data_IF_924173038578
#
_entry.id   IF_924173038578
#
_cell.length_a   1.000
_cell.length_b   1.000
_cell.length_c   1.000
_cell.angle_alpha   90.00
_cell.angle_beta   90.00
_cell.angle_gamma   90.00
#
_symmetry.space_group_name_H-M   'P 1'
#
loop_
_entity.id
_entity.type
_entity.pdbx_description
1 polymer ?
#
# COMPACT_ATOMS: atom_id res chain seq x y z
N UNK A 1 -23.01 3.19 18.89
CA UNK A 1 -21.93 3.31 17.66
C UNK A 1 -23.18 3.84 16.51
N UNK A 2 -22.69 5.54 15.97
CA UNK A 2 -23.34 5.93 15.00
C UNK A 2 -22.38 5.46 13.24
N UNK A 3 -23.01 4.34 13.55
CA UNK A 3 -23.02 3.28 12.05
C UNK A 3 -23.91 3.55 11.36
N UNK A 4 -24.46 3.95 10.12
CA UNK A 4 -25.05 3.94 8.87
C UNK A 4 -25.87 2.37 8.66
N UNK A 5 -27.10 1.76 8.07
CA UNK A 5 -27.29 0.97 7.74
C UNK A 5 -27.86 0.45 6.78
N UNK A 6 -27.86 -0.13 5.70
CA UNK A 6 -29.18 -0.59 4.76
C UNK A 6 -29.08 -1.52 4.21
N UNK A 7 -30.41 -2.28 3.99
CA UNK A 7 -30.65 -3.38 3.51
C UNK A 7 -31.17 -3.26 1.97
N UNK A 8 -30.50 -4.00 1.40
CA UNK A 8 -31.08 -4.64 -0.60
C UNK A 8 -31.55 -6.06 -0.15
N UNK A 9 -32.73 -6.11 -0.66
CA UNK A 9 -33.74 -7.30 -0.53
C UNK A 9 -33.34 -7.54 -2.45
N UNK A 10 -32.46 -8.97 -2.43
CA UNK A 10 -32.20 -9.14 -3.78
C UNK A 10 -33.45 -9.71 -4.44
N UNK A 11 -33.47 -9.57 -5.88
CA UNK A 11 -35.04 -9.83 -6.84
C UNK A 11 -34.28 -11.45 -7.19
N UNK A 12 -34.09 -12.38 -6.18
CA UNK A 12 -33.78 -13.64 -6.80
C UNK A 12 -35.26 -14.58 -6.19
N UNK A 13 -35.67 -15.62 -6.91
CA UNK A 13 -36.52 -16.66 -7.15
C UNK A 13 -36.51 -17.68 -5.60
N UNK A 14 -37.47 -18.48 -5.28
CA UNK A 14 -37.26 -19.49 -3.92
C UNK A 14 -36.34 -20.99 -4.56
N UNK A 15 -35.80 -20.89 -5.58
CA UNK A 15 -34.47 -21.76 -5.95
C UNK A 15 -33.08 -21.29 -5.98
N UNK A 16 -33.44 -20.12 -5.89
CA UNK A 16 -31.74 -19.87 -6.16
C UNK A 16 -31.61 -19.40 -4.53
N UNK A 17 -32.78 -18.58 -3.39
CA UNK A 17 -32.86 -18.12 -2.16
C UNK A 17 -32.56 -19.26 -1.46
N UNK A 18 -32.90 -20.66 -1.70
CA UNK A 18 -32.77 -22.02 -1.21
C UNK A 18 -31.28 -22.62 -1.74
N UNK A 19 -30.70 -22.39 -2.38
CA UNK A 19 -28.84 -22.91 -2.70
C UNK A 19 -28.52 -21.72 -2.02
N UNK A 20 -28.77 -20.27 -2.30
CA UNK A 20 -27.99 -19.87 -1.52
C UNK A 20 -27.94 -20.38 0.17
N UNK A 21 -29.15 -20.60 0.92
CA UNK A 21 -29.36 -21.02 2.16
C UNK A 21 -28.16 -22.28 2.13
N UNK A 22 -28.26 -23.13 1.13
CA UNK A 22 -27.88 -24.11 1.46
C UNK A 22 -26.08 -23.82 1.37
N UNK A 23 -25.33 -23.34 0.00
CA UNK A 23 -24.23 -22.95 0.71
C UNK A 23 -23.97 -22.27 1.67
N UNK A 24 -24.96 -21.54 1.98
CA UNK A 24 -24.44 -21.28 4.06
C UNK A 24 -24.01 -21.94 4.89
N UNK A 25 -25.34 -22.11 5.21
CA UNK A 25 -25.32 -23.95 5.77
C UNK A 25 -24.16 -24.88 5.73
N UNK A 26 -23.75 -25.20 4.58
CA UNK A 26 -22.42 -25.82 4.39
C UNK A 26 -21.07 -25.03 4.72
N UNK A 27 -21.29 -23.63 4.64
CA UNK A 27 -19.92 -23.05 5.13
C UNK A 27 -20.22 -22.86 6.45
N UNK A 28 -20.99 -22.89 7.31
CA UNK A 28 -21.26 -23.04 8.84
C UNK A 28 -20.30 -24.39 9.74
N UNK A 29 -20.74 -25.51 8.59
CA UNK A 29 -19.91 -26.83 9.08
C UNK A 29 -18.05 -26.35 9.40
N UNK A 30 -18.11 -27.69 10.85
CA UNK A 30 -17.03 -27.03 11.07
C UNK A 30 -15.43 -27.26 10.37
N UNK A 31 -15.43 -27.85 9.16
CA UNK A 31 -14.34 -27.90 8.28
C UNK A 31 -14.40 -26.94 7.05
N UNK A 32 -15.37 -25.97 7.21
CA UNK A 32 -15.75 -25.22 6.34
C UNK A 32 -15.72 -23.52 6.63
N UNK A 33 -16.38 -23.37 7.94
CA UNK A 33 -16.43 -22.50 8.39
C UNK A 33 -14.83 -21.33 8.50
N UNK A 34 -13.95 -21.56 8.66
CA UNK A 34 -12.72 -21.18 8.54
C UNK A 34 -12.57 -20.91 6.89
N UNK A 35 -12.13 -19.08 6.49
CA UNK A 35 -11.62 -19.04 5.03
C UNK A 35 -9.86 -17.99 5.67
N UNK A 36 -9.18 -18.19 4.38
CA UNK A 36 -8.20 -17.65 4.85
C UNK A 36 -8.39 -16.03 4.16
N UNK A 37 -8.57 -14.98 5.10
CA UNK A 37 -8.76 -13.76 4.69
C UNK A 37 -7.83 -13.19 4.07
N UNK A 38 -7.90 -12.31 2.97
CA UNK A 38 -7.62 -11.42 2.06
C UNK A 38 -7.98 -10.02 2.02
N UNK A 39 -7.49 -9.41 2.37
CA UNK A 39 -8.08 -7.86 2.65
C UNK A 39 -8.85 -7.11 1.39
N UNK A 40 -8.62 -7.37 0.08
CA UNK A 40 -8.36 -7.19 -1.28
C UNK A 40 -9.51 -8.37 -2.32
N UNK A 41 -9.01 -9.62 -1.88
CA UNK A 41 -9.57 -10.67 -2.85
C UNK A 41 -10.23 -11.40 -2.31
N UNK A 42 -10.20 -11.93 -0.94
CA UNK A 42 -11.22 -12.63 0.21
C UNK A 42 -11.62 -12.18 1.17
N UNK A 43 -12.28 -11.03 1.47
CA UNK A 43 -12.80 -10.67 2.67
C UNK A 43 -14.68 -10.55 2.79
N UNK A 44 -15.13 -10.34 4.18
CA UNK A 44 -16.47 -10.09 4.14
C UNK A 44 -17.43 -8.97 2.93
N UNK A 45 -17.04 -8.21 2.65
CA UNK A 45 -17.59 -7.44 1.43
C UNK A 45 -17.68 -8.19 -0.17
N UNK A 46 -16.74 -9.36 -0.38
CA UNK A 46 -16.60 -9.93 -1.40
C UNK A 46 -17.43 -10.84 -1.15
N UNK A 47 -17.32 -11.80 -0.09
CA UNK A 47 -18.25 -12.56 0.15
C UNK A 47 -19.31 -12.30 -0.07
N UNK A 48 -20.38 -11.16 0.24
CA UNK A 48 -21.44 -10.55 -0.23
C UNK A 48 -21.49 -10.77 -2.03
N UNK A 49 -20.86 -10.59 -2.41
CA UNK A 49 -20.82 -10.90 -4.29
C UNK A 49 -20.61 -11.96 -4.36
N UNK A 50 -19.45 -12.61 -3.96
CA UNK A 50 -19.07 -14.48 -4.60
C UNK A 50 -20.38 -15.18 -4.39
N UNK A 51 -20.58 -15.32 -3.30
CA UNK A 51 -21.61 -16.04 -2.65
C UNK A 51 -23.51 -15.90 -3.59
N UNK A 52 -23.56 -15.00 -3.92
CA UNK A 52 -24.73 -14.85 -4.77
C UNK A 52 -24.00 -15.25 -5.92
N UNK A 53 -23.14 -14.75 -6.63
CA UNK A 53 -22.33 -14.74 -7.60
C UNK A 53 -22.25 -16.67 -7.93
N UNK A 54 -22.16 -16.68 -7.45
CA UNK A 54 -21.54 -18.46 -7.15
C UNK A 54 -22.89 -19.35 -7.44
N UNK A 55 -24.32 -18.81 -7.04
CA UNK A 55 -25.42 -19.45 -7.18
C UNK A 55 -26.40 -19.01 -8.25
N UNK A 56 -25.98 -17.91 -8.85
CA UNK A 56 -26.99 -17.19 -9.95
C UNK A 56 -26.18 -17.43 -11.14
N UNK A 57 -24.26 -17.48 -11.02
CA UNK A 57 -23.60 -17.65 -12.23
C UNK A 57 -23.15 -16.58 -13.07
N UNK A 58 -23.49 -16.02 -14.12
CA UNK A 58 -23.44 -15.45 -15.29
C UNK A 58 -25.09 -14.63 -15.34
N UNK A 59 -25.80 -14.84 -14.77
CA UNK A 59 -27.21 -14.60 -14.74
C UNK A 59 -26.94 -13.60 -13.77
N UNK A 60 -26.29 -12.84 -12.94
CA UNK A 60 -25.91 -11.63 -12.28
C UNK A 60 -24.64 -11.25 -13.11
N UNK A 61 -25.55 -9.73 -13.37
CA UNK A 61 -24.47 -8.95 -14.18
C UNK A 61 -23.95 -7.70 -13.11
N UNK A 62 -22.72 -7.21 -12.83
CA UNK A 62 -22.38 -6.04 -12.15
C UNK A 62 -22.45 -5.12 -13.02
N UNK A 63 -23.04 -3.72 -13.38
CA UNK A 63 -22.66 -2.70 -14.53
C UNK A 63 -22.17 -1.71 -13.49
N UNK A 64 -21.18 -1.32 -15.24
CA UNK A 64 -20.21 -0.57 -14.49
C UNK A 64 -20.32 1.30 -14.98
N UNK A 65 -21.36 1.50 -15.52
CA UNK A 65 -21.56 2.90 -16.40
C UNK A 65 -21.50 4.23 -15.68
N UNK A 66 -21.69 3.41 -13.86
CA UNK A 66 -22.22 4.79 -13.21
C UNK A 66 -20.84 4.99 -12.50
N UNK A 67 -19.59 4.55 -12.52
CA UNK A 67 -18.21 4.51 -11.99
C UNK A 67 -17.93 5.60 -13.15
N UNK A 68 -17.47 7.23 -12.92
CA UNK A 68 -16.80 8.06 -13.25
C UNK A 68 -15.43 8.02 -13.59
N UNK A 69 -14.82 7.58 -12.51
CA UNK A 69 -13.61 7.16 -12.40
C UNK A 69 -12.91 5.95 -12.53
N UNK A 70 -12.02 5.73 -13.33
CA UNK A 70 -10.80 4.71 -13.17
C UNK A 70 -10.15 4.55 -11.76
N UNK A 71 -10.17 3.76 -11.31
CA UNK A 71 -9.52 3.36 -9.93
C UNK A 71 -8.18 2.35 -9.73
N UNK A 72 -7.20 2.50 -8.76
CA UNK A 72 -6.90 1.25 -9.02
C UNK A 72 -6.87 0.67 -7.56
N UNK A 73 -6.69 -0.88 -7.04
CA UNK A 73 -6.56 -0.58 -5.49
C UNK A 73 -5.95 -0.01 -4.46
N UNK A 74 -5.02 1.17 -5.10
CA UNK A 74 -4.11 1.73 -4.18
C UNK A 74 -4.76 2.62 -4.00
N UNK A 75 -5.71 3.74 -5.39
CA UNK A 75 -6.52 4.79 -5.52
C UNK A 75 -7.42 4.78 -4.35
N UNK A 76 -8.48 3.48 -4.12
CA UNK A 76 -9.00 3.08 -3.17
C UNK A 76 -8.93 2.88 -1.60
N UNK A 77 -7.97 2.35 -1.85
CA UNK A 77 -7.64 2.85 0.03
C UNK A 77 -7.30 4.35 0.14
N UNK A 78 -6.57 4.58 -0.98
CA UNK A 78 -6.15 6.15 -0.01
C UNK A 78 -7.45 6.83 0.30
N UNK A 79 -8.38 6.83 -0.70
CA UNK A 79 -10.02 7.45 -0.99
C UNK A 79 -10.46 6.82 0.90
N UNK A 80 -9.80 5.91 1.36
CA UNK A 80 -10.02 5.52 2.45
C UNK A 80 -9.76 6.46 3.94
N UNK A 81 -8.34 6.43 3.40
CA UNK A 81 -6.80 6.61 4.39
C UNK A 81 -7.12 7.59 4.64
N UNK A 82 -8.15 9.11 3.85
CA UNK A 82 -7.80 10.27 3.93
C UNK A 82 -7.48 11.46 5.30
N UNK A 83 -8.03 10.54 6.32
CA UNK A 83 -8.13 11.33 7.53
C UNK A 83 -6.98 10.77 8.52
N UNK A 84 -5.96 10.09 7.67
CA UNK A 84 -5.08 8.90 8.14
C UNK A 84 -4.00 9.02 7.41
N UNK A 85 -3.27 9.81 7.43
CA UNK A 85 -2.34 10.33 6.62
C UNK A 85 -1.01 9.51 7.12
N UNK A 86 -0.50 9.34 8.64
CA UNK A 86 0.74 8.32 8.77
C UNK A 86 0.74 6.83 8.52
N UNK A 87 -1.14 6.83 8.84
CA UNK A 87 -1.62 5.28 8.64
C UNK A 87 -1.24 5.00 6.46
N UNK A 88 -1.76 6.02 5.41
CA UNK A 88 -1.77 6.16 4.63
C UNK A 88 -0.11 5.54 4.14
N UNK A 89 0.94 6.41 4.90
CA UNK A 89 1.84 6.01 4.40
C UNK A 89 2.73 4.51 4.79
N UNK A 90 2.13 4.43 6.06
CA UNK A 90 2.39 3.33 6.30
C UNK A 90 2.36 1.76 5.61
N UNK A 91 0.81 1.62 5.37
CA UNK A 91 -0.18 1.01 4.06
C UNK A 91 0.68 1.38 3.01
N UNK A 92 0.96 2.32 2.28
CA UNK A 92 1.66 2.69 0.78
C UNK A 92 3.28 1.85 1.22
N UNK A 93 3.84 2.00 1.70
CA UNK A 93 5.37 1.39 2.03
C UNK A 93 5.14 -0.07 2.39
N UNK A 94 3.98 -0.76 3.04
CA UNK A 94 3.86 -2.05 2.95
C UNK A 94 3.30 -2.38 2.07
N UNK A 95 2.45 -1.85 0.94
CA UNK A 95 1.99 -2.58 -0.35
C UNK A 95 2.86 -2.52 -1.50
N UNK A 96 2.36 -3.83 -2.17
CA UNK A 96 3.61 -3.69 -3.24
C UNK A 96 2.70 -3.43 -4.54
N UNK A 97 3.32 -3.27 -5.84
CA UNK A 97 3.07 -3.13 -7.04
C UNK A 97 1.41 -3.55 -7.42
N UNK A 98 1.16 -4.95 -6.92
CA UNK A 98 -0.44 -5.69 -6.95
C UNK A 98 -1.08 -4.94 -6.98
N UNK A 99 -1.68 -3.99 -6.12
CA UNK A 99 -2.55 -2.97 -5.65
C UNK A 99 -2.51 -1.99 -6.70
N UNK A 100 -1.40 -1.44 -7.73
CA UNK A 100 -1.55 -0.72 -8.89
C UNK A 100 -2.30 -0.85 -10.00
N UNK A 101 -2.75 -2.38 -10.01
CA UNK A 101 -4.02 -2.55 -11.18
C UNK A 101 -4.88 -1.96 -11.12
N UNK A 102 -5.52 -1.93 -12.16
CA UNK A 102 -6.73 -0.77 -12.04
C UNK A 102 -7.90 -1.73 -11.58
N UNK A 103 -8.97 -1.45 -10.57
CA UNK A 103 -10.26 -2.00 -10.66
C UNK A 103 -11.35 -1.92 -11.11
N UNK A 104 -11.71 -3.47 -11.64
CA UNK A 104 -13.39 -3.41 -12.55
C UNK A 104 -14.35 -3.36 -11.22
N UNK A 105 -15.29 -3.11 -11.58
CA UNK A 105 -16.85 -3.27 -11.33
C UNK A 105 -17.02 -4.41 -9.71
N UNK A 106 -16.62 -5.58 -10.13
CA UNK A 106 -16.44 -6.57 -9.29
C UNK A 106 -15.47 -6.50 -8.14
N UNK A 107 -14.04 -5.71 -8.66
CA UNK A 107 -12.33 -5.92 -8.41
C UNK A 107 -12.79 -4.80 -7.11
N UNK A 108 -13.74 -3.85 -7.05
CA UNK A 108 -14.16 -2.72 -6.05
C UNK A 108 -15.18 -3.45 -5.29
N UNK A 109 -15.70 -4.06 -5.33
CA UNK A 109 -16.18 -5.06 -4.26
C UNK A 109 -15.39 -5.65 -2.89
N UNK A 110 -14.45 -5.16 -3.02
CA UNK A 110 -13.92 -5.46 -1.70
C UNK A 110 -13.97 -4.69 -0.25
N UNK A 111 -14.59 -3.27 -1.01
CA UNK A 111 -15.21 -2.20 -0.37
C UNK A 111 -16.56 -2.55 0.17
N UNK A 112 -17.37 -2.16 0.96
CA UNK A 112 -18.74 -2.67 1.83
C UNK A 112 -19.61 -1.44 0.82
N UNK A 113 -19.08 -0.23 0.22
CA UNK A 113 -19.72 1.03 -0.27
C UNK A 113 -19.96 0.42 -1.11
N UNK A 114 -18.94 -0.12 -2.20
CA UNK A 114 -19.28 -0.34 -3.62
C UNK A 114 -19.62 -1.87 -3.62
N UNK A 115 -19.99 -2.72 -2.62
CA UNK A 115 -21.22 -3.60 -2.36
C UNK A 115 -22.38 -3.42 -2.93
N UNK A 116 -22.85 -2.43 -1.91
CA UNK A 116 -24.31 -1.88 -2.17
C UNK A 116 -24.22 -1.07 -3.52
N UNK A 117 -23.51 -0.38 -3.82
CA UNK A 117 -23.61 0.72 -5.20
C UNK A 117 -23.76 -0.29 -6.17
N UNK A 118 -22.84 -1.27 -6.19
CA UNK A 118 -22.55 -2.34 -7.78
C UNK A 118 -24.38 -3.29 -7.53
N UNK A 119 -24.97 -3.83 -6.51
CA UNK A 119 -25.91 -4.48 -6.56
C UNK A 119 -27.15 -3.34 -6.47
N UNK A 120 -27.14 -2.18 -6.64
CA UNK A 120 -28.04 -0.84 -7.06
C UNK A 120 -28.23 -1.15 -8.74
N UNK A 121 -27.01 -1.69 -9.47
CA UNK A 121 -26.71 -1.29 -11.13
C UNK A 121 -27.03 -2.72 -11.55
N UNK A 122 -26.97 -3.83 -10.65
CA UNK A 122 -26.55 -5.38 -10.83
C UNK A 122 -28.40 -5.42 -11.89
N UNK A 123 -28.23 -6.50 -12.69
CA UNK A 123 -28.89 -7.09 -13.39
C UNK A 123 -28.87 -8.47 -13.28
N UNK A 124 -30.38 -9.18 -13.44
CA UNK A 124 -30.22 -10.61 -13.14
C UNK A 124 -31.08 -10.88 -14.37
N UNK A 125 -30.30 -11.32 -15.65
CA UNK A 125 -30.85 -12.24 -16.65
C UNK A 125 -31.83 -13.66 -16.44
N UNK A 126 -33.30 -13.60 -16.96
CA UNK A 126 -33.78 -13.93 -16.85
C UNK A 126 -34.51 -14.63 -17.95
N UNK A 127 -34.13 -15.55 -19.52
CA UNK A 127 -34.34 -16.39 -20.08
C UNK A 127 -34.11 -14.71 -21.72
N UNK A 128 -33.18 -13.99 -20.95
CA UNK A 128 -32.80 -13.47 -22.61
C UNK A 128 -33.63 -11.38 -21.70
N UNK A 129 -34.49 -11.86 -20.62
CA UNK A 129 -34.62 -10.41 -20.04
C UNK A 129 -34.14 -10.16 -18.90
N UNK A 130 -33.34 -9.00 -18.97
CA UNK A 130 -32.98 -8.43 -17.94
C UNK A 130 -33.77 -7.82 -16.63
N UNK A 131 -33.67 -7.96 -15.68
CA UNK A 131 -34.52 -7.62 -14.09
C UNK A 131 -33.63 -7.04 -13.30
N UNK A 132 -33.91 -6.20 -12.03
CA UNK A 132 -32.96 -5.69 -11.48
C UNK A 132 -32.63 -6.50 -10.74
N UNK A 133 -31.56 -6.51 -10.22
CA UNK A 133 -31.28 -7.49 -9.23
C UNK A 133 -31.38 -7.41 -7.83
N UNK A 134 -31.98 -5.97 -7.67
CA UNK A 134 -32.24 -5.59 -6.01
C UNK A 134 -34.22 -5.29 -6.21
N UNK A 135 -35.05 -5.78 -5.36
CA UNK A 135 -36.41 -5.65 -5.41
C UNK A 135 -36.55 -4.54 -4.68
N UNK A 136 -35.73 -4.29 -3.61
CA UNK A 136 -35.92 -3.15 -2.72
C UNK A 136 -34.97 -3.08 -1.79
N UNK A 137 -34.61 -1.78 -1.24
CA UNK A 137 -33.47 -0.89 -0.53
C UNK A 137 -34.41 -0.62 1.18
N UNK A 138 -34.14 -0.51 2.04
CA UNK A 138 -34.65 -0.16 3.21
C UNK A 138 -33.34 0.27 4.12
N UNK A 139 -33.51 1.50 4.49
CA UNK A 139 -32.42 2.67 5.62
C UNK A 139 -32.88 1.81 6.71
N UNK A 140 -32.55 0.70 7.53
CA UNK A 140 -32.93 0.40 8.46
C UNK A 140 -32.00 1.66 9.62
N UNK A 141 -30.85 2.12 9.67
CA UNK A 141 -30.38 3.06 10.35
C UNK A 141 -29.84 4.13 9.63
N UNK A 142 -29.86 5.47 9.48
CA UNK A 142 -29.65 6.31 9.13
C UNK A 142 -28.58 6.91 10.02
N UNK A 143 -26.98 7.49 9.91
CA UNK A 143 -26.30 7.97 10.72
C UNK A 143 -25.49 9.40 9.67
N UNK A 144 -26.14 10.24 11.01
CA UNK A 144 -25.26 11.69 10.42
C UNK A 144 -23.41 11.81 11.03
N UNK A 145 -22.91 10.87 11.56
CA UNK A 145 -21.82 10.62 11.21
C UNK A 145 -21.05 10.44 9.87
N UNK A 146 -20.24 11.92 9.60
CA UNK A 146 -19.27 11.20 8.84
C UNK A 146 -18.13 11.62 9.58
N UNK A 147 -17.07 10.95 9.20
CA UNK A 147 -15.69 11.52 9.75
C UNK A 147 -14.84 12.94 9.39
N UNK A 148 -14.74 14.09 10.62
CA UNK A 148 -14.19 14.93 10.12
C UNK A 148 -13.21 15.08 10.19
N UNK A 149 -12.51 16.04 9.10
CA UNK A 149 -11.12 16.06 8.91
C UNK A 149 -10.34 16.74 9.77
N UNK A 150 -9.40 15.54 10.57
CA UNK A 150 -8.95 15.91 11.42
C UNK A 150 -7.45 16.61 10.32
N UNK A 151 -7.06 17.69 11.54
CA UNK A 151 -5.81 18.21 11.30
C UNK A 151 -4.57 17.26 11.97
N UNK A 152 -4.33 16.50 11.21
CA UNK A 152 -2.60 15.85 11.27
C UNK A 152 -1.60 16.19 10.80
N UNK A 153 -0.56 16.25 11.49
CA UNK A 153 1.14 17.05 11.40
C UNK A 153 1.01 15.76 9.99
N UNK A 154 1.50 16.79 8.57
CA UNK A 154 1.54 15.74 7.43
C UNK A 154 2.81 15.07 7.69
N UNK A 155 2.85 13.71 6.81
CA UNK A 155 3.82 13.04 7.09
C UNK A 155 5.26 13.56 5.70
N UNK A 156 4.85 14.39 4.96
CA UNK A 156 5.51 15.00 4.10
C UNK A 156 6.15 16.65 4.09
N UNK A 157 5.48 17.12 5.93
CA UNK A 157 6.18 18.30 6.08
C UNK A 157 7.19 17.36 6.93
N UNK A 158 7.14 16.51 8.20
CA UNK A 158 8.14 16.09 8.98
C UNK A 158 9.08 15.52 8.21
N UNK A 159 8.77 14.62 7.04
CA UNK A 159 9.93 14.33 6.17
C UNK A 159 10.85 15.36 4.95
N UNK A 160 10.38 16.58 5.54
CA UNK A 160 10.34 17.91 4.56
C UNK A 160 11.61 18.11 5.62
N UNK A 161 10.98 18.34 6.88
CA UNK A 161 11.70 19.16 7.98
C UNK A 161 13.23 18.10 8.35
N UNK A 162 12.73 16.92 8.41
CA UNK A 162 14.18 15.93 8.07
C UNK A 162 14.88 15.88 7.37
N UNK A 163 14.31 16.31 6.03
CA UNK A 163 15.42 15.70 4.62
C UNK A 163 16.24 17.41 4.78
N UNK A 164 15.56 18.64 5.14
CA UNK A 164 16.34 19.46 5.48
C UNK A 164 18.00 19.58 6.27
N UNK A 165 17.60 19.02 7.66
CA UNK A 165 18.22 18.97 8.79
C UNK A 165 19.52 17.56 8.12
N UNK A 166 19.29 17.01 7.87
CA UNK A 166 20.27 15.76 7.16
C UNK A 166 21.06 16.46 6.31
N UNK A 167 20.30 17.32 5.41
CA UNK A 167 20.60 18.03 3.90
C UNK A 167 22.19 19.23 5.08
N UNK A 168 21.81 19.94 5.53
CA UNK A 168 21.99 21.25 6.16
C UNK A 168 23.73 20.21 7.59
N UNK A 169 22.99 19.27 7.72
CA UNK A 169 24.11 18.44 8.59
C UNK A 169 25.72 18.02 7.45
N UNK A 170 24.73 17.30 6.05
CA UNK A 170 25.57 16.80 5.15
C UNK A 170 26.52 17.60 4.26
N UNK A 171 25.63 19.20 4.06
CA UNK A 171 26.31 20.24 4.07
C UNK A 171 27.94 20.42 4.37
N UNK A 172 27.84 20.93 6.06
CA UNK A 172 28.46 21.01 7.00
C UNK A 172 29.81 19.90 7.17
N UNK A 173 29.48 18.56 6.84
CA UNK A 173 29.96 17.44 6.78
C UNK A 173 30.86 17.52 5.62
N UNK A 174 30.85 18.34 4.51
CA UNK A 174 31.85 18.29 3.11
C UNK A 174 32.27 19.92 3.47
N UNK A 175 31.74 20.85 4.07
CA UNK A 175 32.81 21.77 3.81
C UNK A 175 34.02 21.74 5.14
N UNK A 176 33.45 21.35 6.37
CA UNK A 176 34.36 20.95 7.37
C UNK A 176 34.69 19.63 6.57
N UNK A 177 34.75 18.62 6.30
CA UNK A 177 36.01 17.64 5.92
C UNK A 177 35.90 16.35 7.22
N UNK A 178 34.80 16.49 7.92
CA UNK A 178 34.51 15.99 9.44
C UNK A 178 33.27 15.15 9.17
N UNK A 179 33.15 14.25 8.92
CA UNK A 179 32.24 13.29 8.51
C UNK A 179 31.37 12.98 9.94
N UNK A 180 30.22 13.07 9.82
CA UNK A 180 28.91 12.84 11.05
C UNK A 180 28.79 11.67 10.97
N UNK A 181 29.21 10.28 11.62
CA UNK A 181 29.32 9.10 11.56
C UNK A 181 27.93 8.81 12.18
N UNK A 182 27.46 9.06 13.15
CA UNK A 182 26.44 9.09 14.04
C UNK A 182 24.73 9.06 12.90
N UNK A 183 25.02 9.77 11.94
CA UNK A 183 23.85 10.22 11.11
C UNK A 183 23.93 8.99 9.83
N UNK A 184 25.23 8.76 9.46
CA UNK A 184 25.32 7.25 8.56
C UNK A 184 24.69 6.09 9.40
N UNK A 185 24.93 6.18 10.57
CA UNK A 185 24.46 4.95 11.47
C UNK A 185 23.26 4.99 11.48
N UNK A 186 22.24 5.88 11.76
CA UNK A 186 21.22 6.20 12.03
C UNK A 186 20.43 5.90 10.49
N UNK A 187 20.84 6.41 9.79
CA UNK A 187 19.89 6.71 8.27
C UNK A 187 20.19 4.96 7.79
N UNK A 188 21.08 4.25 7.55
CA UNK A 188 21.31 3.12 7.57
C UNK A 188 20.51 2.32 8.47
N UNK A 189 20.74 2.19 9.55
CA UNK A 189 19.59 1.46 10.39
C UNK A 189 18.12 1.60 10.61
N UNK A 190 17.59 2.97 10.08
CA UNK A 190 16.22 3.44 9.88
C UNK A 190 15.70 2.12 8.83
N UNK A 191 16.38 2.67 7.27
CA UNK A 191 16.28 2.31 5.89
C UNK A 191 16.52 0.82 5.67
N UNK A 192 17.32 0.19 6.51
CA UNK A 192 17.60 -1.35 6.75
C UNK A 192 16.26 -1.95 7.49
N UNK A 193 15.71 -1.46 8.84
CA UNK A 193 14.79 -1.91 9.37
C UNK A 193 13.65 -1.82 8.63
N UNK A 194 13.42 -0.61 8.13
CA UNK A 194 11.82 -0.64 6.99
C UNK A 194 12.44 -1.70 5.73
N UNK A 195 13.32 -1.97 5.60
CA UNK A 195 13.72 -3.10 4.41
C UNK A 195 13.44 -3.89 4.88
N UNK A 196 13.84 -4.40 6.37
CA UNK A 196 13.64 -5.76 6.94
C UNK A 196 11.89 -6.16 6.77
N UNK A 197 11.64 -4.86 7.68
CA UNK A 197 9.79 -5.15 7.46
C UNK A 197 9.19 -5.74 6.25
N UNK A 198 9.76 -4.57 5.28
CA UNK A 198 8.86 -4.69 3.50
C UNK A 198 9.40 -6.20 3.37
N UNK A 199 10.82 -6.68 3.31
CA UNK A 199 11.40 -8.54 3.03
C UNK A 199 10.36 -9.01 3.98
N UNK A 200 10.38 -9.04 5.29
CA UNK A 200 8.95 -9.88 6.02
C UNK A 200 8.04 -9.94 5.00
N UNK A 201 7.76 -9.17 4.70
CA UNK A 201 5.87 -8.74 4.49
C UNK A 201 5.91 -9.56 3.27
N UNK A 202 6.99 -9.67 2.08
CA UNK A 202 7.31 -10.21 0.88
C UNK A 202 7.34 -11.63 1.11
N UNK A 203 8.05 -12.31 1.85
CA UNK A 203 8.48 -13.90 2.17
C UNK A 203 8.18 -14.66 3.11
N UNK A 204 8.00 -13.90 4.32
CA UNK A 204 7.44 -14.06 5.82
C UNK A 204 5.74 -14.60 6.02
N UNK A 205 5.26 -13.99 4.79
CA UNK A 205 3.79 -13.94 5.29
C UNK A 205 2.80 -14.18 4.22
N UNK A 206 1.53 -14.19 4.71
CA UNK A 206 0.32 -14.47 3.84
C UNK A 206 -0.61 -13.71 2.85
N UNK A 207 0.26 -12.55 3.08
CA UNK A 207 -0.12 -11.35 2.20
C UNK A 207 0.33 -11.40 1.11
N UNK A 208 -0.99 -11.32 0.19
CA UNK A 208 -0.23 -11.85 -1.53
C UNK A 208 -0.31 -10.40 -1.75
N UNK A 209 -0.29 -9.36 -1.23
CA UNK A 209 -0.48 -8.06 -2.04
C UNK A 209 0.98 -7.26 -1.45
N UNK A 210 1.66 -7.65 -0.73
CA UNK A 210 2.99 -6.93 -0.11
C UNK A 210 4.02 -7.37 -0.85
N UNK A 211 4.17 -8.41 -2.12
CA UNK A 211 4.94 -9.06 -2.64
C UNK A 211 5.29 -8.07 -4.17
N UNK A 212 6.50 -8.42 -4.62
CA UNK A 212 7.07 -6.96 -5.82
C UNK A 212 7.03 -5.90 -4.86
N UNK A 213 7.14 -5.40 -3.49
CA UNK A 213 6.82 -4.31 -2.97
C UNK A 213 8.47 -3.19 -3.79
N UNK A 214 8.40 -2.18 -4.31
CA UNK A 214 9.55 -1.41 -4.84
C UNK A 214 10.03 -0.79 -3.71
N UNK A 215 9.47 -0.67 -2.74
CA UNK A 215 9.82 0.12 -1.61
C UNK A 215 11.18 -0.43 -1.36
N UNK A 216 11.47 -1.78 -1.17
CA UNK A 216 12.84 -2.31 -1.26
C UNK A 216 14.28 -1.83 -2.07
N UNK A 217 13.98 -0.85 -2.87
CA UNK A 217 15.17 -0.16 -3.89
C UNK A 217 15.23 1.16 -2.87
N UNK A 218 14.81 2.05 -2.03
CA UNK A 218 15.28 2.89 -0.73
C UNK A 218 15.25 1.94 0.51
N UNK A 219 13.98 1.46 0.70
CA UNK A 219 14.59 0.87 2.39
C UNK A 219 15.11 -0.79 2.05
N UNK A 220 16.45 -0.45 1.47
CA UNK A 220 16.81 -1.58 1.47
C UNK A 220 18.15 -2.17 2.85
N UNK A 221 16.79 -3.74 3.17
CA UNK A 221 17.62 -4.77 4.50
C UNK A 221 18.78 -4.69 4.42
N UNK A 222 19.85 -5.00 3.70
CA UNK A 222 21.18 -5.19 3.68
C UNK A 222 21.65 -3.85 4.50
N UNK A 223 21.13 -2.48 4.50
CA UNK A 223 21.48 -1.06 5.39
C UNK A 223 22.01 -1.48 6.89
N UNK A 224 20.65 -2.66 7.45
CA UNK A 224 21.07 -3.07 8.46
C UNK A 224 22.29 -3.40 9.21
N UNK A 225 22.53 -4.44 8.22
CA UNK A 225 24.02 -4.73 8.68
C UNK A 225 25.63 -3.82 8.37
N UNK A 226 25.33 -2.87 7.33
CA UNK A 226 26.49 -2.06 7.02
C UNK A 226 26.18 -0.76 7.90
N UNK A 227 24.97 -0.56 8.53
CA UNK A 227 24.97 0.64 9.35
C UNK A 227 26.51 0.84 10.22
N UNK A 228 26.85 -0.60 10.94
CA UNK A 228 27.82 -1.08 11.81
C UNK A 228 29.11 -0.75 11.27
N UNK A 229 29.10 -1.37 10.12
CA UNK A 229 30.23 -1.54 8.95
C UNK A 229 30.67 0.24 8.33
N UNK A 230 29.82 0.61 8.41
CA UNK A 230 29.94 2.43 7.83
C UNK A 230 30.69 3.15 8.84
N UNK A 231 30.00 2.98 10.08
CA UNK A 231 30.30 4.20 10.89
C UNK A 231 31.55 4.15 11.55
N UNK A 232 32.25 3.07 11.27
CA UNK A 232 34.40 2.36 11.52
C UNK A 232 34.97 4.13 10.78
N UNK A 233 35.79 4.11 11.96
CA UNK A 233 36.53 5.43 11.03
C UNK A 233 37.52 5.39 9.96
N UNK A 234 38.00 4.33 10.10
CA UNK A 234 38.92 4.10 8.30
C UNK A 234 37.79 2.82 7.79
N UNK A 235 36.57 3.33 7.00
CA UNK A 235 35.60 2.32 6.22
C UNK A 235 36.33 1.04 5.17
N UNK A 236 35.85 0.27 5.07
CA UNK A 236 36.67 -0.90 3.98
C UNK A 236 36.11 0.15 2.71
N UNK A 237 37.02 -0.26 1.58
CA UNK A 237 36.93 0.62 0.62
C UNK A 237 35.57 0.29 -0.77
N UNK A 238 35.39 -1.27 0.08
CA UNK A 238 33.85 -1.98 -1.11
C UNK A 238 32.61 -0.76 -0.34
N UNK A 239 32.50 -0.32 0.65
CA UNK A 239 31.58 0.81 1.16
C UNK A 239 30.96 1.37 0.35
N UNK A 240 32.19 2.28 -0.44
CA UNK A 240 31.84 3.39 -1.73
C UNK A 240 31.10 2.66 -2.58
N UNK A 241 31.76 1.58 -3.23
CA UNK A 241 30.92 0.73 -4.36
C UNK A 241 29.42 0.69 -3.93
N UNK A 242 29.31 -0.05 -2.33
CA UNK A 242 28.03 -0.34 -1.49
C UNK A 242 26.89 1.17 -2.15
N UNK A 243 27.37 2.19 -1.68
CA UNK A 243 27.21 2.95 -1.37
C UNK A 243 26.28 4.02 -2.84
N UNK A 244 27.60 3.78 -3.84
CA UNK A 244 26.90 3.91 -5.22
C UNK A 244 25.89 3.25 -5.48
N UNK A 245 26.08 1.67 -5.33
CA UNK A 245 24.70 0.98 -5.45
C UNK A 245 23.54 1.59 -4.79
N UNK A 246 23.33 2.07 -4.35
CA UNK A 246 22.44 2.56 -3.06
C UNK A 246 21.57 3.80 -3.81
N UNK A 247 22.41 4.20 -4.98
CA UNK A 247 22.25 5.68 -5.06
C UNK A 247 21.71 4.81 -6.37
N UNK A 248 22.11 4.02 -7.30
CA UNK A 248 21.40 3.32 -8.71
C UNK A 248 20.20 3.00 -8.12
N UNK A 249 20.28 2.38 -6.88
CA UNK A 249 18.62 1.74 -6.62
C UNK A 249 17.83 2.88 -6.63
N UNK A 250 17.82 4.21 -5.96
CA UNK A 250 17.03 5.23 -5.87
C UNK A 250 16.56 5.93 -7.32
N UNK A 251 17.74 5.95 -8.29
CA UNK A 251 17.35 6.16 -9.28
C UNK A 251 16.65 5.32 -9.87
N UNK A 252 16.68 3.72 -9.86
CA UNK A 252 15.92 2.71 -10.37
C UNK A 252 14.27 3.23 -9.77
N UNK A 253 14.41 3.15 -8.23
CA UNK A 253 12.76 3.59 -8.05
C UNK A 253 12.44 5.23 -8.41
N UNK A 254 13.14 5.98 -9.27
CA UNK A 254 12.51 7.36 -9.46
C UNK A 254 12.34 6.69 -10.84
N UNK A 255 12.65 6.21 -11.48
CA UNK A 255 12.34 5.02 -12.69
C UNK A 255 10.98 4.70 -12.94
N UNK A 256 10.73 3.60 -11.72
CA UNK A 256 9.66 2.81 -11.39
C UNK A 256 8.73 3.51 -11.25
N UNK A 257 8.64 5.00 -10.66
CA UNK A 257 7.17 5.86 -9.86
C UNK A 257 6.96 6.24 -11.54
N UNK A 258 7.90 6.86 -12.03
CA UNK A 258 7.32 7.41 -13.20
C UNK A 258 7.10 6.64 -14.61
N UNK A 259 7.17 5.66 -14.54
CA UNK A 259 6.97 4.92 -15.42
C UNK A 259 5.13 3.95 -14.80
N UNK A 260 5.37 4.60 -13.63
CA UNK A 260 3.95 3.80 -12.67
C UNK A 260 3.60 2.10 -12.66
N UNK A 261 4.91 1.85 -12.54
CA UNK A 261 5.23 0.28 -11.83
C UNK A 261 5.22 -0.25 -10.71
N UNK A 262 5.43 0.88 -10.03
CA UNK A 262 4.59 1.38 -8.48
C UNK A 262 4.11 2.39 -7.96
N UNK A 263 3.30 2.91 -7.51
CA UNK A 263 3.23 4.45 -7.01
C UNK A 263 3.63 4.08 -6.11
N UNK A 264 3.95 5.41 -4.98
CA UNK A 264 4.88 5.72 -3.93
C UNK A 264 3.99 6.63 -2.96
N UNK A 265 4.28 7.01 -1.95
CA UNK A 265 3.85 7.98 -1.34
C UNK A 265 4.30 9.02 -1.55
N UNK A 266 3.66 10.58 -1.69
CA UNK A 266 4.63 11.77 -1.68
C UNK A 266 5.34 12.41 -0.78
N UNK A 267 4.73 11.69 0.32
CA UNK A 267 5.81 12.24 1.62
C UNK A 267 7.21 11.43 1.52
N UNK A 268 7.51 10.73 0.69
CA UNK A 268 9.19 9.64 -0.27
C UNK A 268 9.87 10.63 -0.53
N UNK A 269 9.08 11.77 -1.51
CA UNK A 269 10.05 12.58 -2.08
C UNK A 269 11.02 13.62 -1.60
N UNK A 270 10.86 14.38 -0.33
CA UNK A 270 11.80 14.57 0.41
C UNK A 270 12.76 13.51 1.24
N UNK A 271 12.68 12.52 1.40
CA UNK A 271 13.66 11.95 1.86
C UNK A 271 14.08 10.93 0.95
N UNK A 272 13.65 10.94 -0.49
CA UNK A 272 14.81 10.46 -1.50
C UNK A 272 15.91 11.00 -1.83
N UNK A 273 15.02 12.79 -1.78
CA UNK A 273 16.32 13.56 -2.08
C UNK A 273 16.86 13.97 -1.07
N UNK A 274 17.21 13.47 -0.22
CA UNK A 274 17.89 13.39 1.72
C UNK A 274 18.98 12.53 1.22
N UNK A 275 17.98 11.18 0.95
CA UNK A 275 19.10 10.16 1.02
C UNK A 275 20.05 10.13 -0.48
N UNK A 276 19.55 10.75 -1.88
CA UNK A 276 20.75 10.80 -2.66
C UNK A 276 21.50 11.48 -2.14
N UNK A 277 21.46 12.84 -1.36
CA UNK A 277 22.23 13.84 -1.23
C UNK A 277 23.65 13.74 -0.18
N UNK A 278 22.90 12.89 0.74
CA UNK A 278 23.76 12.14 1.91
C UNK A 278 24.53 10.47 1.11
N UNK A 279 24.21 9.96 -0.09
CA UNK A 279 24.75 9.14 -0.59
C UNK A 279 25.77 9.39 -1.24
N UNK A 280 25.77 10.48 -1.89
CA UNK A 280 26.46 11.24 -3.02
C UNK A 280 27.77 11.63 -2.35
N UNK A 281 27.39 12.37 -1.25
CA UNK A 281 28.51 12.45 0.20
C UNK A 281 29.24 12.12 0.13
N UNK A 282 28.71 10.85 0.78
CA UNK A 282 29.58 9.42 1.15
C UNK A 282 30.48 8.38 0.36
N UNK A 283 29.90 8.64 -0.98
CA UNK A 283 30.78 8.15 -2.07
C UNK A 283 31.91 8.97 -2.43
N UNK A 284 31.33 10.24 -2.67
CA UNK A 284 32.51 11.13 -3.34
C UNK A 284 33.40 11.84 -2.21
N UNK A 285 33.45 11.54 -0.99
CA UNK A 285 34.56 12.63 0.08
C UNK A 285 34.25 11.59 1.71
N UNK A 286 32.70 11.56 1.91
CA UNK A 286 32.64 10.50 3.22
C UNK A 286 33.24 9.46 3.79
N UNK A 287 34.13 8.80 2.53
CA UNK A 287 34.17 7.61 3.05
C UNK A 287 35.64 7.41 2.25
N UNK A 288 36.15 8.20 1.64
CA UNK A 288 37.68 8.37 1.28
C UNK A 288 38.28 9.14 2.25
N UNK A 289 38.91 8.68 3.05
CA UNK A 289 39.50 8.85 4.21
C UNK A 289 40.69 9.58 3.61
N UNK A 290 40.75 10.88 4.29
CA UNK A 290 41.80 11.88 4.18
C UNK A 290 42.95 11.13 3.42
N UNK A 291 43.24 11.41 1.69
CA UNK A 291 44.31 11.19 1.28
C UNK A 291 45.38 11.68 1.32
N UNK A 292 46.17 11.25 2.50
CA UNK A 292 47.61 11.38 3.02
C UNK A 292 48.09 10.87 1.65
N UNK A 293 48.19 11.86 0.09
CA UNK A 293 49.03 11.95 -0.68
C UNK A 293 50.46 11.13 0.15
N UNK A 294 51.18 10.05 0.12
CA UNK A 294 52.49 10.43 0.17
C UNK A 294 53.11 10.92 -0.88
N UNK A 295 53.78 12.25 0.19
CA UNK A 295 54.97 12.43 -1.50
C UNK A 295 55.93 11.88 -0.67
#
# INVERSE_FOLDING_TARGET
>A
QNRWMTEQVLNINQEEKQAIFEFLENNTLPQNKYYRYDQFFDNCATKLRDIPKSVLGDKLEFHGEYLTEEASYRDLVDENSFNHLWLDLGIDIGLGNIVDRKADVEARMYLPDYVLSAYEHATINRNGVEEPAIKSTYKLFESDYYEQKRDSLSPTLVMSVIALIVIILTVRDYKTKKRSRWLDLVLFLITGLIGLIVLLLWVATHHTTTVNNLNVLWAFAPNLVVAFLIVKKAPKKWLMVYVRFLVVLLIAMTCAWLAKLQVFNTALIPLMIMLVVRYVYLWQKGLGGTRKRAF
#
